data_IF_063510234994
#
_entry.id   IF_063510234994
#
_cell.length_a   1.000
_cell.length_b   1.000
_cell.length_c   1.000
_cell.angle_alpha   90.00
_cell.angle_beta   90.00
_cell.angle_gamma   90.00
#
_symmetry.space_group_name_H-M   'P 1'
#
loop_
_entity.id
_entity.type
_entity.pdbx_description
1 polymer ?
#
# COMPACT_ATOMS: atom_id res chain seq x y z
N UNK A 1 -36.68 -58.80 -3.68
CA UNK A 1 -34.87 -58.33 -3.75
C UNK A 1 -35.14 -56.88 -4.40
N UNK A 2 -34.74 -56.64 -3.77
CA UNK A 2 -34.73 -55.14 -3.80
C UNK A 2 -33.20 -54.96 -4.65
N UNK A 3 -32.96 -54.76 -5.69
CA UNK A 3 -31.41 -54.23 -6.51
C UNK A 3 -31.33 -53.07 -6.29
N UNK A 4 -29.84 -52.96 -5.44
CA UNK A 4 -28.67 -51.87 -5.16
C UNK A 4 -28.55 -51.26 -6.29
N UNK A 5 -28.77 -50.46 -6.97
CA UNK A 5 -28.22 -49.55 -8.00
C UNK A 5 -26.69 -49.33 -7.62
N UNK A 6 -25.90 -49.63 -8.23
CA UNK A 6 -24.19 -49.59 -8.23
C UNK A 6 -24.35 -48.40 -8.66
N UNK A 7 -23.07 -47.87 -8.60
CA UNK A 7 -22.67 -46.56 -9.37
C UNK A 7 -21.34 -46.97 -10.22
N UNK A 8 -21.67 -46.25 -11.44
CA UNK A 8 -20.23 -46.63 -12.61
C UNK A 8 -19.20 -46.01 -12.16
N UNK A 9 -18.07 -46.09 -12.82
CA UNK A 9 -16.90 -45.41 -12.88
C UNK A 9 -17.16 -44.42 -13.61
N UNK A 10 -18.14 -44.73 -15.02
CA UNK A 10 -17.85 -43.36 -16.27
C UNK A 10 -19.27 -42.64 -15.73
N UNK A 11 -19.76 -43.14 -15.31
CA UNK A 11 -20.77 -42.29 -14.29
C UNK A 11 -20.71 -41.16 -13.44
N UNK A 12 -19.34 -41.70 -12.33
CA UNK A 12 -18.36 -40.62 -11.42
C UNK A 12 -17.30 -39.59 -12.23
N UNK A 13 -16.85 -40.20 -13.56
CA UNK A 13 -16.04 -39.43 -14.32
C UNK A 13 -16.53 -38.16 -15.20
N UNK A 14 -17.86 -38.72 -15.82
CA UNK A 14 -18.91 -37.35 -16.06
C UNK A 14 -18.85 -35.98 -15.29
N UNK A 15 -19.46 -36.43 -14.21
CA UNK A 15 -19.37 -35.65 -13.19
C UNK A 15 -18.32 -35.06 -12.36
N UNK A 16 -17.47 -35.57 -12.66
CA UNK A 16 -15.94 -34.49 -12.49
C UNK A 16 -15.47 -33.94 -13.31
N UNK A 17 -15.46 -34.40 -14.34
CA UNK A 17 -15.65 -33.22 -15.62
C UNK A 17 -16.34 -32.32 -16.01
N UNK A 18 -17.77 -32.17 -15.72
CA UNK A 18 -18.77 -31.24 -15.06
C UNK A 18 -18.38 -30.40 -14.12
N UNK A 19 -17.86 -30.68 -13.30
CA UNK A 19 -17.71 -30.04 -12.03
C UNK A 19 -16.65 -28.83 -12.86
N UNK A 20 -15.15 -29.90 -12.87
CA UNK A 20 -14.50 -29.19 -13.77
C UNK A 20 -14.57 -28.31 -14.82
N UNK A 21 -15.28 -28.58 -15.69
CA UNK A 21 -15.63 -27.28 -16.58
C UNK A 21 -16.17 -25.99 -16.11
N UNK A 22 -16.90 -26.19 -14.82
CA UNK A 22 -18.00 -25.35 -14.13
C UNK A 22 -16.80 -24.64 -13.23
N UNK A 23 -15.75 -25.04 -12.66
CA UNK A 23 -15.31 -24.20 -11.68
C UNK A 23 -13.53 -23.61 -12.90
N UNK A 24 -13.46 -24.21 -13.64
CA UNK A 24 -12.66 -23.44 -14.95
C UNK A 24 -13.19 -21.95 -15.41
N UNK A 25 -14.38 -21.90 -15.24
CA UNK A 25 -15.17 -20.53 -15.62
C UNK A 25 -15.53 -19.64 -14.47
N UNK A 26 -15.92 -20.36 -13.46
CA UNK A 26 -16.12 -19.74 -12.03
C UNK A 26 -14.87 -18.85 -11.68
N UNK A 27 -13.80 -19.65 -11.05
CA UNK A 27 -12.23 -19.41 -10.45
C UNK A 27 -12.12 -17.74 -10.82
N UNK A 28 -11.71 -17.86 -12.93
CA UNK A 28 -11.34 -16.29 -13.26
C UNK A 28 -12.23 -15.07 -12.59
N UNK A 29 -13.54 -15.20 -12.76
CA UNK A 29 -15.04 -14.14 -12.39
C UNK A 29 -14.63 -14.46 -10.63
N UNK A 30 -14.56 -15.34 -9.99
CA UNK A 30 -14.80 -14.82 -8.43
C UNK A 30 -13.04 -14.35 -8.36
N UNK A 31 -12.05 -14.50 -9.17
CA UNK A 31 -10.58 -14.09 -8.69
C UNK A 31 -10.71 -11.93 -8.82
N UNK A 32 -11.85 -12.11 -10.04
CA UNK A 32 -11.93 -10.29 -10.67
C UNK A 32 -13.39 -10.23 -9.73
N UNK A 33 -13.88 -10.48 -8.92
CA UNK A 33 -15.01 -9.80 -8.30
C UNK A 33 -14.12 -9.74 -7.00
N UNK A 34 -13.26 -10.58 -6.04
CA UNK A 34 -12.65 -10.58 -4.87
C UNK A 34 -11.62 -9.43 -5.47
N UNK A 35 -10.69 -9.08 -6.03
CA UNK A 35 -10.49 -7.75 -6.70
C UNK A 35 -10.82 -6.56 -6.32
N UNK A 36 -12.13 -6.85 -7.24
CA UNK A 36 -12.94 -5.13 -6.94
C UNK A 36 -13.16 -4.86 -5.53
N UNK A 37 -13.72 -6.27 -5.27
CA UNK A 37 -13.83 -5.86 -3.60
C UNK A 37 -12.75 -5.07 -2.25
N UNK A 38 -11.64 -5.78 -2.70
CA UNK A 38 -10.26 -5.10 -2.22
C UNK A 38 -10.27 -4.12 -1.94
N UNK A 39 -10.44 -3.62 -3.84
CA UNK A 39 -10.10 -1.80 -3.83
C UNK A 39 -10.74 -1.38 -3.38
N UNK A 40 -12.39 -1.48 -3.43
CA UNK A 40 -13.57 -0.33 -3.06
C UNK A 40 -12.93 -0.65 -1.42
N UNK A 41 -12.75 -1.78 -0.74
CA UNK A 41 -12.27 -1.62 1.06
C UNK A 41 -10.60 -0.75 1.04
N UNK A 42 -10.15 -0.97 -0.14
CA UNK A 42 -8.67 -0.25 0.20
C UNK A 42 -9.41 1.27 -0.35
N UNK A 43 -9.80 2.02 -1.27
CA UNK A 43 -10.60 3.66 -1.24
C UNK A 43 -11.39 3.58 -0.08
N UNK A 44 -12.02 3.19 0.53
CA UNK A 44 -12.32 3.38 2.27
C UNK A 44 -11.76 3.47 3.07
N UNK A 45 -10.37 2.63 3.22
CA UNK A 45 -9.72 2.85 4.00
C UNK A 45 -8.80 3.93 3.74
N UNK A 46 -8.13 4.34 2.64
CA UNK A 46 -7.15 5.71 2.59
C UNK A 46 -8.02 7.01 2.68
N UNK A 47 -9.31 6.88 1.98
CA UNK A 47 -10.19 7.89 2.91
C UNK A 47 -10.19 8.65 4.14
N UNK A 48 -11.15 6.96 5.01
CA UNK A 48 -10.23 7.07 6.79
C UNK A 48 -9.36 7.75 6.88
N UNK A 49 -8.10 7.64 6.51
CA UNK A 49 -6.75 8.59 6.60
C UNK A 49 -6.51 9.56 6.02
N UNK A 50 -6.75 9.94 5.45
CA UNK A 50 -7.15 11.44 5.35
C UNK A 50 -8.13 12.01 6.48
N UNK A 51 -8.92 11.90 6.88
CA UNK A 51 -9.96 12.11 7.80
C UNK A 51 -9.18 12.02 8.85
N UNK A 52 -8.67 11.39 9.18
CA UNK A 52 -7.77 10.56 10.80
C UNK A 52 -6.70 11.89 10.80
N UNK A 53 -6.28 12.10 9.41
CA UNK A 53 -5.01 13.15 9.00
C UNK A 53 -5.34 14.77 9.93
N UNK A 54 -6.98 15.10 9.25
CA UNK A 54 -7.58 16.20 9.39
C UNK A 54 -7.80 16.67 10.69
N UNK A 55 -8.57 15.44 11.44
CA UNK A 55 -9.09 15.09 12.89
C UNK A 55 -7.18 15.24 13.87
N UNK A 56 -6.39 14.93 13.44
CA UNK A 56 -5.48 15.34 13.48
C UNK A 56 -4.52 16.88 13.62
N UNK A 57 -5.18 17.10 12.66
CA UNK A 57 -4.10 18.77 12.32
C UNK A 57 -5.66 19.62 13.29
N UNK A 58 -6.45 19.66 13.32
CA UNK A 58 -7.23 20.40 14.33
C UNK A 58 -6.69 20.49 15.60
N UNK A 59 -6.19 19.32 16.08
CA UNK A 59 -5.79 19.32 17.50
C UNK A 59 -4.62 19.91 18.14
N UNK A 60 -3.38 19.60 16.79
CA UNK A 60 -2.21 20.09 16.58
C UNK A 60 -1.79 21.44 15.93
N UNK A 61 -2.57 22.76 15.80
CA UNK A 61 -2.44 24.08 15.48
C UNK A 61 -2.43 23.68 13.74
N UNK A 62 -3.16 22.57 12.68
CA UNK A 62 -3.60 22.64 11.67
C UNK A 62 -1.97 22.11 11.00
N UNK A 63 -0.84 21.49 11.74
CA UNK A 63 -0.34 20.59 11.64
C UNK A 63 -0.13 19.39 11.65
N UNK A 64 0.61 18.85 10.06
CA UNK A 64 1.08 17.25 10.05
C UNK A 64 1.52 16.38 11.23
N UNK A 65 2.01 15.26 11.06
CA UNK A 65 3.33 15.20 12.28
C UNK A 65 4.28 14.62 11.47
N UNK A 66 5.76 14.98 11.81
CA UNK A 66 6.92 14.53 11.20
C UNK A 66 7.07 13.11 10.57
N UNK A 67 6.21 11.70 10.86
CA UNK A 67 6.06 10.73 10.23
C UNK A 67 7.28 9.96 10.11
N UNK A 68 7.68 9.20 10.95
CA UNK A 68 9.25 8.02 10.81
C UNK A 68 8.79 7.42 9.27
N UNK A 69 10.32 6.58 8.88
CA UNK A 69 10.14 6.38 7.79
C UNK A 69 10.01 4.69 7.90
N UNK A 70 10.45 4.16 9.12
CA UNK A 70 10.33 2.95 9.17
C UNK A 70 9.82 1.85 9.41
N UNK A 71 8.60 2.07 9.36
CA UNK A 71 7.07 1.25 9.36
C UNK A 71 6.62 0.12 10.69
N UNK A 72 7.38 0.42 11.52
CA UNK A 72 6.85 -0.28 12.68
C UNK A 72 5.83 -0.24 13.94
N UNK A 73 4.84 -0.95 14.12
CA UNK A 73 4.01 -0.78 14.73
C UNK A 73 4.25 -1.13 16.70
N UNK A 74 4.78 -2.08 16.04
CA UNK A 74 5.33 -2.96 17.34
C UNK A 74 6.67 -3.03 17.11
N UNK A 75 7.05 -3.53 18.51
CA UNK A 75 9.00 -4.16 18.45
C UNK A 75 9.48 -5.11 17.75
N UNK A 76 9.46 -5.18 16.56
CA UNK A 76 10.46 -5.95 15.49
C UNK A 76 11.59 -6.59 15.46
N UNK A 77 12.42 -4.85 15.77
CA UNK A 77 13.73 -5.07 16.04
C UNK A 77 14.68 -6.20 17.04
N UNK A 78 13.83 -6.56 17.88
CA UNK A 78 14.67 -7.03 18.68
C UNK A 78 14.53 -8.99 18.30
N UNK A 79 15.81 -9.39 18.89
CA UNK A 79 15.98 -11.00 19.14
C UNK A 79 16.02 -11.70 19.83
N UNK A 80 14.89 -12.34 20.25
CA UNK A 80 13.38 -12.91 20.15
C UNK A 80 12.79 -11.30 20.15
N UNK A 81 11.45 -11.07 18.85
CA UNK A 81 11.21 -9.90 18.72
C UNK A 81 10.20 -10.04 19.76
N UNK A 82 10.25 -8.97 20.54
CA UNK A 82 9.48 -8.65 22.19
C UNK A 82 8.24 -7.95 21.81
N UNK A 83 7.19 -8.07 21.77
CA UNK A 83 6.00 -6.62 20.99
C UNK A 83 5.91 -6.07 22.26
N UNK A 84 6.41 -4.99 21.76
CA UNK A 84 6.36 -3.69 22.69
C UNK A 84 5.68 -2.07 21.76
N UNK A 85 5.14 -1.72 21.91
CA UNK A 85 4.44 -0.88 20.90
C UNK A 85 5.29 0.44 21.08
N UNK A 86 5.95 0.84 19.80
CA UNK A 86 6.40 1.91 19.45
C UNK A 86 5.08 3.59 19.58
N UNK A 87 6.52 4.61 19.85
CA UNK A 87 5.43 6.40 19.96
C UNK A 87 5.52 6.74 18.66
N UNK A 88 4.81 7.55 18.45
CA UNK A 88 4.73 8.04 17.04
C UNK A 88 5.94 8.64 16.81
N UNK A 89 6.83 9.18 17.24
CA UNK A 89 7.95 9.82 17.44
C UNK A 89 9.60 9.10 16.96
N UNK A 90 9.37 7.70 17.14
CA UNK A 90 10.43 7.02 17.39
C UNK A 90 10.91 6.59 16.01
N UNK A 91 12.40 6.59 15.74
CA UNK A 91 12.84 6.78 14.33
C UNK A 91 12.30 5.31 13.86
N UNK A 92 11.93 3.92 14.45
CA UNK A 92 11.07 2.96 13.84
C UNK A 92 9.59 3.19 13.24
N UNK A 93 9.04 3.88 14.21
CA UNK A 93 7.47 3.78 14.14
C UNK A 93 7.17 3.98 12.69
N UNK A 94 5.80 3.28 12.25
CA UNK A 94 4.94 3.63 11.31
C UNK A 94 4.65 4.83 11.37
N UNK A 95 4.30 6.08 10.77
CA UNK A 95 3.75 7.07 10.80
C UNK A 95 1.99 6.91 11.26
N UNK A 96 1.66 6.03 10.87
CA UNK A 96 0.05 5.46 11.25
C UNK A 96 0.28 6.00 12.72
N UNK A 97 0.78 5.52 13.54
CA UNK A 97 0.64 5.68 15.03
C UNK A 97 0.19 6.97 15.25
N UNK A 98 1.07 7.72 14.86
CA UNK A 98 0.10 9.42 15.35
C UNK A 98 -1.50 9.61 14.94
N UNK A 99 -1.45 8.90 14.08
CA UNK A 99 -3.02 8.89 13.69
C UNK A 99 -3.85 8.28 13.90
N UNK A 100 -3.53 6.92 14.62
CA UNK A 100 -4.05 6.37 15.19
C UNK A 100 -5.08 6.66 16.07
N UNK A 101 -4.76 7.14 17.39
CA UNK A 101 -5.85 7.40 17.93
C UNK A 101 -7.53 7.94 17.53
N UNK A 102 -7.26 8.87 15.93
CA UNK A 102 -8.02 9.34 15.79
C UNK A 102 -9.26 8.42 14.75
N UNK A 103 -8.39 7.52 14.31
CA UNK A 103 -8.90 6.59 13.39
C UNK A 103 -9.73 5.02 14.46
N UNK A 104 -8.81 5.14 15.62
CA UNK A 104 -8.84 3.81 16.46
C UNK A 104 -9.37 2.42 15.74
N UNK A 105 -9.19 2.31 14.42
CA UNK A 105 -8.75 0.83 13.67
C UNK A 105 -7.60 0.51 13.27
N UNK A 106 -6.74 -0.42 13.38
CA UNK A 106 -5.32 -0.57 12.80
C UNK A 106 -5.81 -0.97 11.31
N UNK A 107 -6.97 -1.76 10.86
CA UNK A 107 -7.20 -2.42 9.71
C UNK A 107 -7.64 -1.38 8.57
N UNK A 108 -7.67 -0.02 9.05
CA UNK A 108 -7.79 1.21 7.86
C UNK A 108 -6.09 1.20 7.54
N UNK A 109 -4.94 0.70 7.92
CA UNK A 109 -3.98 0.78 7.89
C UNK A 109 -3.28 -0.01 6.79
N UNK A 110 -4.20 -1.29 6.36
CA UNK A 110 -3.62 -2.20 5.85
C UNK A 110 -5.03 -2.47 4.52
N UNK A 111 -4.32 -2.64 3.21
CA UNK A 111 -4.98 -2.95 1.82
C UNK A 111 -4.84 -4.17 2.15
N UNK A 112 -6.21 -5.03 1.77
CA UNK A 112 -6.44 -6.20 1.92
C UNK A 112 -6.22 -7.03 0.70
N UNK A 113 -5.41 -6.54 -0.40
CA UNK A 113 -4.50 -7.17 -1.65
C UNK A 113 -3.43 -6.79 -1.23
N UNK A 114 -2.81 -5.98 -0.08
CA UNK A 114 -1.27 -6.54 0.57
C UNK A 114 -0.58 -7.82 0.52
N UNK A 115 0.48 -8.17 -0.10
CA UNK A 115 1.16 -9.51 0.23
C UNK A 115 2.44 -9.03 0.59
N UNK A 116 2.96 -8.10 0.43
CA UNK A 116 4.30 -7.56 1.01
C UNK A 116 4.44 -5.85 0.99
N UNK A 117 4.92 -5.83 2.32
CA UNK A 117 5.45 -4.27 2.32
C UNK A 117 6.81 -4.24 2.38
N UNK A 118 7.39 -3.31 2.44
CA UNK A 118 8.76 -3.06 2.06
C UNK A 118 9.46 -2.90 4.27
N UNK A 119 10.07 -4.17 4.20
CA UNK A 119 10.02 -4.51 5.24
C UNK A 119 12.15 -4.17 5.72
N UNK A 120 12.57 -3.28 6.88
CA UNK A 120 13.70 -2.97 7.18
C UNK A 120 14.03 -3.77 8.53
N UNK A 121 15.14 -4.45 8.29
CA UNK A 121 16.44 -4.39 7.20
C UNK A 121 16.12 -5.42 5.90
N UNK A 122 16.30 -4.70 4.84
CA UNK A 122 16.01 -5.09 3.26
C UNK A 122 17.31 -6.01 3.32
N UNK A 123 18.54 -5.89 4.33
CA UNK A 123 19.54 -6.99 4.20
C UNK A 123 20.10 -7.92 5.04
N UNK A 124 19.10 -8.75 5.67
CA UNK A 124 19.95 -9.80 6.43
C UNK A 124 19.03 -10.53 7.21
N UNK A 125 19.39 -11.81 6.70
CA UNK A 125 18.60 -13.05 7.73
C UNK A 125 18.50 -12.68 8.98
N UNK A 126 17.12 -12.87 10.19
CA UNK A 126 16.07 -13.49 9.58
C UNK A 126 15.28 -12.52 8.93
N UNK A 127 15.41 -11.30 8.72
CA UNK A 127 14.65 -10.04 8.15
C UNK A 127 14.12 -10.16 6.65
N UNK A 128 12.84 -10.19 6.62
CA UNK A 128 12.46 -10.36 4.68
C UNK A 128 11.34 -10.97 5.30
N UNK A 129 10.65 -12.02 3.89
CA UNK A 129 9.43 -12.92 3.93
C UNK A 129 8.55 -13.13 5.36
N UNK A 130 9.53 -13.56 6.56
CA UNK A 130 8.95 -13.91 7.45
C UNK A 130 9.17 -13.06 8.81
N UNK A 131 9.66 -11.81 8.47
CA UNK A 131 9.31 -10.60 9.46
C UNK A 131 7.61 -9.94 9.02
N UNK A 132 7.57 -10.27 8.05
CA UNK A 132 6.50 -9.08 6.94
C UNK A 132 4.91 -9.50 7.98
N UNK A 133 4.87 -10.81 8.93
CA UNK A 133 3.64 -10.60 9.99
C UNK A 133 3.92 -9.37 11.00
N UNK A 134 5.16 -8.74 11.12
CA UNK A 134 5.13 -7.28 12.13
C UNK A 134 4.68 -6.28 11.33
N UNK A 135 4.89 -5.89 9.81
CA UNK A 135 4.28 -5.22 8.82
C UNK A 135 3.01 -4.77 8.06
N UNK A 136 1.68 -6.01 8.80
CA UNK A 136 0.67 -6.54 8.32
C UNK A 136 -0.19 -4.92 7.90
N UNK A 137 -0.27 -3.97 8.74
CA UNK A 137 -0.86 -3.09 9.21
C UNK A 137 0.00 -1.76 8.28
N UNK A 138 1.03 -1.47 7.75
CA UNK A 138 1.71 -0.78 6.71
C UNK A 138 1.74 -0.48 5.71
N UNK A 139 0.56 -1.23 4.91
CA UNK A 139 0.25 -1.06 3.55
C UNK A 139 0.50 0.22 2.43
N UNK A 140 0.30 1.24 2.98
CA UNK A 140 0.28 2.41 2.35
C UNK A 140 1.54 3.25 2.68
N UNK A 141 1.97 4.20 1.75
CA UNK A 141 3.02 5.06 1.84
C UNK A 141 2.01 6.45 1.99
N UNK A 142 2.56 7.37 3.01
CA UNK A 142 2.58 8.46 3.22
C UNK A 142 3.26 9.29 2.49
N UNK A 143 2.64 10.79 1.58
CA UNK A 143 3.37 11.61 0.93
C UNK A 143 4.22 12.52 2.16
N UNK A 144 5.90 12.43 1.88
CA UNK A 144 6.73 12.74 2.57
C UNK A 144 6.40 14.49 2.74
N UNK A 145 6.26 14.90 1.72
CA UNK A 145 5.90 16.42 1.36
C UNK A 145 4.97 17.06 2.39
N UNK A 146 3.95 16.23 2.77
CA UNK A 146 3.01 16.65 3.48
C UNK A 146 3.11 16.68 4.85
N UNK A 147 4.42 16.31 5.46
CA UNK A 147 4.83 15.91 6.99
C UNK A 147 5.13 17.04 7.41
N UNK A 148 5.08 17.47 8.86
CA UNK A 148 5.48 18.85 9.40
C UNK A 148 5.10 20.08 8.91
N UNK A 149 4.08 19.83 8.21
CA UNK A 149 3.32 21.20 6.98
C UNK A 149 1.78 21.61 8.20
N UNK A 150 1.59 22.81 7.58
CA UNK A 150 0.41 23.70 8.06
C UNK A 150 -0.65 23.49 6.82
N UNK A 151 -1.91 22.64 7.26
CA UNK A 151 -2.37 21.80 5.74
C UNK A 151 -3.04 22.99 4.83
N UNK A 152 -3.91 23.93 5.87
CA UNK A 152 -4.66 25.07 5.42
C UNK A 152 -3.80 26.20 4.93
N UNK A 153 -2.52 26.09 5.04
CA UNK A 153 -1.75 27.40 4.93
C UNK A 153 -0.51 27.33 3.98
N UNK A 154 -0.52 26.07 3.82
CA UNK A 154 1.33 25.62 2.76
C UNK A 154 0.17 24.90 1.36
N UNK A 155 -1.09 24.34 1.06
CA UNK A 155 -1.31 23.58 0.08
C UNK A 155 -2.57 24.49 -0.66
N UNK A 156 -2.18 25.21 -1.15
CA UNK A 156 -3.28 25.75 -2.27
C UNK A 156 -4.09 25.38 -3.01
N UNK A 157 -3.71 24.07 -3.66
CA UNK A 157 -4.11 22.71 -4.28
C UNK A 157 -4.33 21.48 -3.72
N UNK A 158 -5.37 21.52 -2.42
CA UNK A 158 -5.61 20.05 -2.02
C UNK A 158 -5.53 19.07 -3.16
N UNK A 159 -6.40 19.01 -4.14
CA UNK A 159 -6.84 18.45 -4.94
C UNK A 159 -5.18 17.62 -5.76
N UNK A 160 -4.55 18.40 -5.86
CA UNK A 160 -3.25 18.02 -6.50
C UNK A 160 -2.30 17.23 -5.77
N UNK A 161 -2.34 17.42 -4.74
CA UNK A 161 -1.06 16.54 -3.61
C UNK A 161 -1.47 15.59 -3.07
N UNK A 162 -0.91 14.85 -3.45
CA UNK A 162 -1.17 12.93 -2.85
C UNK A 162 -1.26 12.83 -1.26
N UNK A 163 -1.54 12.58 -0.46
CA UNK A 163 -1.87 12.35 0.93
C UNK A 163 -1.45 11.01 1.54
N UNK A 164 -1.88 9.75 0.71
CA UNK A 164 -1.87 8.63 1.08
C UNK A 164 -1.80 7.33 -0.81
N UNK A 165 -1.04 6.57 -0.87
CA UNK A 165 -1.23 6.01 -1.86
C UNK A 165 -0.69 4.12 -1.50
N UNK A 166 -1.85 3.42 -2.00
CA UNK A 166 -0.92 2.38 -1.93
C UNK A 166 0.34 2.14 -2.37
N UNK A 167 1.14 1.51 -1.64
CA UNK A 167 2.82 1.56 -1.95
C UNK A 167 3.15 0.25 -0.99
N UNK A 168 4.55 0.08 -1.51
CA UNK A 168 5.59 -1.06 -0.54
C UNK A 168 6.36 -0.20 0.20
N UNK A 169 6.63 1.04 -0.03
CA UNK A 169 7.54 1.85 1.10
C UNK A 169 6.43 2.99 1.73
N UNK A 170 6.58 2.87 2.80
CA UNK A 170 6.03 3.75 3.90
C UNK A 170 5.74 5.38 4.11
N UNK A 171 6.84 5.62 3.60
CA UNK A 171 7.08 6.83 3.49
C UNK A 171 7.27 7.39 1.76
N UNK A 172 7.17 8.37 1.09
CA UNK A 172 7.45 8.66 -0.15
C UNK A 172 7.75 10.39 0.18
N UNK A 173 9.46 9.99 -0.17
CA UNK A 173 9.84 11.61 0.46
C UNK A 173 11.37 11.55 -1.39
N UNK A 174 10.22 11.98 -2.06
CA UNK A 174 10.69 12.55 -3.74
C UNK A 174 12.23 11.57 -4.07
N UNK A 175 12.28 10.58 -3.78
CA UNK A 175 13.40 9.21 -3.90
C UNK A 175 13.15 8.27 -4.97
N UNK A 176 13.79 7.26 -5.32
CA UNK A 176 13.81 6.21 -6.13
C UNK A 176 12.18 5.35 -6.10
N UNK A 177 11.46 5.80 -5.30
CA UNK A 177 10.16 4.89 -5.47
C UNK A 177 9.01 6.26 -5.72
N UNK A 178 9.30 7.21 -6.39
CA UNK A 178 8.16 7.92 -7.12
C UNK A 178 7.24 6.83 -7.81
N UNK A 179 6.53 7.24 -7.95
CA UNK A 179 5.38 6.80 -9.60
C UNK A 179 5.72 7.99 -10.68
N UNK A 180 6.29 9.12 -10.51
CA UNK A 180 7.14 10.01 -11.32
C UNK A 180 8.50 10.14 -11.50
N UNK A 181 8.95 10.25 -12.90
CA UNK A 181 9.77 10.03 -13.18
C UNK A 181 10.65 11.51 -12.52
N UNK A 182 12.15 11.14 -12.05
CA UNK A 182 12.60 12.24 -11.01
C UNK A 182 13.87 12.55 -12.28
N UNK A 183 13.98 13.63 -11.97
CA UNK A 183 15.52 14.62 -12.63
C UNK A 183 16.42 13.92 -12.96
N UNK A 184 16.98 13.15 -14.50
CA UNK A 184 18.31 12.28 -14.46
C UNK A 184 17.64 10.74 -14.70
N UNK A 185 16.34 10.42 -14.52
CA UNK A 185 15.78 9.16 -14.65
C UNK A 185 15.09 8.87 -15.86
N UNK A 186 14.81 7.74 -16.60
CA UNK A 186 14.60 7.41 -17.22
C UNK A 186 12.96 6.73 -17.24
N UNK A 187 12.64 6.55 -16.04
CA UNK A 187 11.21 5.39 -15.56
C UNK A 187 11.54 6.05 -13.87
N UNK A 188 10.49 5.59 -13.80
CA UNK A 188 10.13 5.82 -12.44
C UNK A 188 10.21 4.37 -11.33
N UNK A 189 10.20 4.56 -10.28
CA UNK A 189 9.98 3.47 -9.14
C UNK A 189 11.92 2.92 -9.84
N UNK A 190 12.97 3.64 -9.63
CA UNK A 190 13.86 3.45 -10.19
C UNK A 190 14.94 2.42 -8.99
N UNK A 191 14.11 2.30 -8.20
CA UNK A 191 14.62 1.56 -6.43
C UNK A 191 14.10 0.08 -6.50
N UNK A 192 13.07 0.18 -7.29
CA UNK A 192 12.24 -1.43 -6.96
C UNK A 192 11.91 -2.15 -8.63
N UNK A 193 12.69 -0.65 -9.59
CA UNK A 193 12.64 -2.00 -10.42
C UNK A 193 14.02 -1.94 -11.08
N UNK A 194 14.16 -3.57 -12.14
CA UNK A 194 14.84 -4.01 -12.11
C UNK A 194 16.55 -3.49 -12.87
N UNK A 195 17.67 -3.85 -11.76
CA UNK A 195 18.67 -3.37 -11.90
C UNK A 195 18.84 -1.94 -10.64
N UNK A 196 17.23 -1.60 -10.28
CA UNK A 196 17.94 -0.80 -8.87
C UNK A 196 18.30 -1.56 -7.69
N UNK A 197 18.60 -0.31 -6.66
CA UNK A 197 19.17 -0.64 -5.24
C UNK A 197 18.44 -1.98 -4.56
N UNK A 198 17.30 -2.09 -4.76
CA UNK A 198 16.14 -3.01 -4.47
C UNK A 198 15.90 -3.99 -5.42
N UNK A 199 15.77 -4.00 -6.41
CA UNK A 199 15.46 -4.41 -7.82
C UNK A 199 15.62 -5.95 -7.72
N UNK A 200 16.00 -6.43 -6.41
CA UNK A 200 16.04 -7.86 -5.89
C UNK A 200 14.37 -8.51 -6.15
N UNK A 201 13.35 -7.46 -5.84
CA UNK A 201 11.96 -8.14 -5.05
C UNK A 201 11.61 -7.96 -6.69
N UNK A 202 10.78 -8.89 -7.56
CA UNK A 202 10.28 -8.87 -8.75
C UNK A 202 9.28 -8.45 -8.57
N UNK A 203 8.33 -8.43 -7.03
CA UNK A 203 6.54 -8.38 -6.63
C UNK A 203 7.22 -7.05 -6.80
N UNK A 204 7.70 -5.93 -6.30
CA UNK A 204 8.00 -4.79 -5.91
C UNK A 204 6.61 -4.01 -6.00
N UNK A 205 6.80 -3.54 -7.83
CA UNK A 205 6.10 -3.05 -8.55
C UNK A 205 4.66 -3.53 -8.79
N UNK A 206 4.41 -4.83 -8.74
CA UNK A 206 2.93 -5.27 -8.37
C UNK A 206 2.69 -5.05 -7.32
N UNK A 207 3.18 -4.76 -6.26
CA UNK A 207 2.40 -4.59 -4.71
C UNK A 207 2.44 -3.02 -5.20
N UNK A 208 2.96 -2.37 -5.67
CA UNK A 208 2.88 -0.43 -5.50
C UNK A 208 1.17 -0.43 -6.44
N UNK A 209 1.06 -1.44 -7.22
CA UNK A 209 0.17 -1.73 -8.21
C UNK A 209 -0.84 -2.47 -8.04
N UNK A 210 -1.05 -3.40 -7.25
CA UNK A 210 -1.67 -4.55 -6.33
C UNK A 210 -3.24 -4.47 -6.46
N UNK A 211 -3.82 -3.80 -7.22
CA UNK A 211 -5.34 -3.95 -7.85
C UNK A 211 -5.41 -3.94 -9.51
N UNK A 212 -4.68 -5.02 -9.76
CA UNK A 212 -4.67 -5.51 -11.29
C UNK A 212 -3.96 -4.19 -12.12
N UNK A 213 -3.22 -3.67 -11.84
CA UNK A 213 -2.12 -3.11 -12.30
C UNK A 213 -2.36 -1.49 -12.10
N UNK A 214 -3.37 -1.45 -10.55
CA UNK A 214 -3.92 0.18 -10.59
C UNK A 214 -3.47 0.57 -8.97
N UNK A 215 -2.85 1.47 -8.29
CA UNK A 215 -2.48 2.03 -7.12
C UNK A 215 -3.39 2.91 -6.65
N UNK A 216 -3.93 2.48 -5.78
CA UNK A 216 -5.52 3.61 -4.89
C UNK A 216 -4.18 4.54 -4.10
N UNK A 217 -4.76 6.07 -4.84
CA UNK A 217 -4.09 7.40 -4.52
C UNK A 217 -5.25 8.15 -3.41
N UNK A 218 -4.79 8.71 -2.41
CA UNK A 218 -6.10 9.83 -2.04
C UNK A 218 -5.25 11.00 -1.79
N UNK A 219 -6.09 12.21 -2.06
CA UNK A 219 -5.61 13.02 -2.09
C UNK A 219 -5.86 14.45 -1.16
N UNK A 220 -4.86 15.14 -0.78
CA UNK A 220 -5.19 15.91 0.32
C UNK A 220 -6.42 16.26 0.61
N UNK A 221 -7.18 17.09 -0.17
CA UNK A 221 -8.46 16.95 -0.03
C UNK A 221 -9.48 16.09 0.23
N UNK A 222 -9.18 14.78 0.17
CA UNK A 222 -9.80 13.53 0.55
C UNK A 222 -10.31 12.34 -0.62
N UNK A 223 -10.71 13.22 -2.01
CA UNK A 223 -10.98 12.37 -3.08
C UNK A 223 -9.95 11.46 -3.27
N UNK A 224 -10.07 10.19 -3.85
CA UNK A 224 -9.49 9.03 -4.23
C UNK A 224 -9.53 8.44 -5.84
N UNK A 225 -8.11 8.22 -6.02
CA UNK A 225 -7.92 8.14 -7.80
C UNK A 225 -7.57 6.58 -7.78
N UNK A 226 -7.24 6.42 -8.70
CA UNK A 226 -6.49 5.47 -9.06
C UNK A 226 -5.60 5.75 -10.18
N UNK A 227 -4.36 5.32 -9.64
CA UNK A 227 -2.75 5.51 -11.00
C UNK A 227 -2.81 4.17 -11.34
N UNK A 228 -2.89 4.28 -12.89
CA UNK A 228 -2.17 2.82 -13.37
C UNK A 228 -0.89 2.79 -13.48
N UNK A 229 -0.51 1.41 -14.42
CA UNK A 229 1.01 0.86 -14.16
C UNK A 229 1.50 1.52 -15.43
N UNK A 230 2.57 2.41 -14.82
CA UNK A 230 3.33 3.29 -16.57
C UNK A 230 4.88 3.48 -16.34
N UNK A 231 5.46 4.08 -17.02
CA UNK A 231 6.87 4.40 -16.59
C UNK A 231 6.70 5.44 -15.98
N UNK A 232 5.80 6.62 -16.09
CA UNK A 232 5.85 7.76 -14.91
C UNK A 232 5.50 9.81 -15.71
N UNK A 233 5.85 9.15 -17.36
CA UNK A 233 5.46 10.03 -18.03
C UNK A 233 4.23 10.92 -17.39
N UNK A 234 2.95 10.03 -17.49
CA UNK A 234 1.59 10.85 -16.97
C UNK A 234 1.69 11.11 -15.39
N UNK A 235 2.31 11.06 -14.36
CA UNK A 235 2.78 11.45 -12.99
C UNK A 235 3.67 12.72 -12.58
N UNK A 236 2.84 13.51 -12.82
CA UNK A 236 3.48 14.96 -12.44
C UNK A 236 4.24 14.72 -11.28
N UNK A 237 5.45 15.25 -10.87
CA UNK A 237 6.29 15.80 -9.71
C UNK A 237 5.60 16.39 -8.58
N UNK A 238 4.77 17.39 -9.05
CA UNK A 238 4.06 18.21 -8.32
C UNK A 238 3.03 17.47 -7.46
N UNK A 239 3.00 16.51 -7.70
CA UNK A 239 1.60 15.57 -6.67
C UNK A 239 2.59 15.40 -5.68
N UNK A 240 4.10 14.99 -5.71
CA UNK A 240 4.57 14.36 -4.67
C UNK A 240 5.70 15.53 -4.08
N UNK A 241 5.64 16.68 -4.83
CA UNK A 241 6.81 17.71 -3.81
C UNK A 241 6.41 19.20 -3.77
N UNK A 242 5.19 19.39 -4.58
CA UNK A 242 4.90 20.60 -4.51
C UNK A 242 5.62 21.23 -5.78
N UNK A 243 6.42 21.32 -6.31
CA UNK A 243 7.63 21.78 -7.34
C UNK A 243 7.54 21.25 -8.51
N UNK A 244 7.28 22.18 -9.36
CA UNK A 244 6.83 21.87 -10.71
C UNK A 244 8.65 20.74 -11.37
N UNK A 245 8.09 20.49 -13.10
CA UNK A 245 8.54 19.00 -13.10
C UNK A 245 10.10 19.84 -14.07
N UNK A 246 9.96 21.56 -14.25
CA UNK A 246 11.44 22.21 -14.62
C UNK A 246 12.51 22.27 -13.62
N UNK A 247 11.77 22.25 -12.48
CA UNK A 247 13.05 22.86 -10.98
C UNK A 247 14.23 21.65 -10.64
N UNK A 248 14.95 21.97 -11.69
CA UNK A 248 16.11 20.95 -11.08
C UNK A 248 17.37 21.96 -9.94
#
# INVERSE_FOLDING_TARGET
MKYRRAFTLIELLVVIAVIAILLAILMPALRAAKNQAQKTVCGGHVRGLVLATKMYTDDWDGKTHNSPNNGLWDNAWENPAVPKPYGPNESLAYWGIAYFPYAKNKKIYRCPGTKRVDDWPEWGDPWGQQAQKYFKYCSYGLNGYITNKKLDAEFKHPSEVIAFQDHIEQKLDDNGDMFHIRPGDRINLTQWRNGGTLGNFPEAVQECFRHRGVSITVWLDGHVTEIEETTGEDVPRKWYTGKPEDTL
#
